data_IF_306258016046
#
_entry.id   IF_306258016046
#
_cell.length_a   1.000
_cell.length_b   1.000
_cell.length_c   1.000
_cell.angle_alpha   90.00
_cell.angle_beta   90.00
_cell.angle_gamma   90.00
#
_symmetry.space_group_name_H-M   'P 1'
#
loop_
_entity.id
_entity.type
_entity.pdbx_description
1 polymer ?
#
# COMPACT_ATOMS: atom_id res chain seq x y z
N UNK A 1 -6.85 -10.49 -13.49
CA UNK A 1 -7.47 -9.45 -13.93
C UNK A 1 -6.77 -8.74 -12.53
N UNK A 2 -6.02 -7.79 -13.07
CA UNK A 2 -5.15 -7.51 -11.84
C UNK A 2 -6.18 -5.91 -10.90
N UNK A 3 -6.13 -6.26 -9.52
CA UNK A 3 -6.70 -5.68 -8.58
C UNK A 3 -6.23 -4.62 -7.66
N UNK A 4 -6.51 -3.40 -7.64
CA UNK A 4 -6.03 -2.35 -6.42
C UNK A 4 -6.76 -3.19 -4.91
N UNK A 5 -5.68 -3.19 -4.16
CA UNK A 5 -5.73 -3.83 -2.75
C UNK A 5 -5.91 -2.64 -1.46
N UNK A 6 -4.57 -1.52 -1.82
CA UNK A 6 -4.62 -0.95 -0.71
C UNK A 6 -3.64 0.58 -1.41
N UNK A 7 -4.13 1.51 -1.01
CA UNK A 7 -3.62 2.47 -0.76
C UNK A 7 -2.49 3.07 0.09
N UNK A 8 -1.18 3.90 0.38
CA UNK A 8 -0.22 4.07 1.35
C UNK A 8 0.25 5.89 0.42
N UNK A 9 -0.27 6.33 1.87
CA UNK A 9 0.09 7.65 1.97
C UNK A 9 1.56 7.92 2.62
N UNK A 10 2.63 8.85 2.64
CA UNK A 10 3.58 9.12 3.05
C UNK A 10 3.46 10.43 4.02
N UNK A 11 3.75 10.09 5.17
CA UNK A 11 3.91 11.10 6.53
C UNK A 11 4.74 11.93 6.93
N UNK A 12 4.98 12.75 6.71
CA UNK A 12 6.38 13.73 7.49
C UNK A 12 6.46 13.44 8.98
N UNK A 13 5.29 13.76 9.52
CA UNK A 13 4.70 13.86 10.93
C UNK A 13 3.73 12.85 11.29
N UNK A 14 3.89 11.90 11.66
CA UNK A 14 3.01 10.54 11.67
C UNK A 14 1.86 11.00 12.55
N UNK A 15 2.18 11.51 13.68
CA UNK A 15 0.89 11.98 14.65
C UNK A 15 0.37 13.07 14.29
N UNK A 16 1.00 13.95 13.83
CA UNK A 16 0.11 15.24 12.77
C UNK A 16 -0.45 14.26 11.65
N UNK A 17 -0.47 13.48 10.60
CA UNK A 17 -1.19 12.87 10.01
C UNK A 17 -2.03 12.10 10.45
N UNK A 18 -2.13 11.29 11.93
CA UNK A 18 -2.97 10.34 12.28
C UNK A 18 -4.18 10.76 12.97
N UNK A 19 -3.65 12.38 13.40
CA UNK A 19 -4.74 13.11 14.04
C UNK A 19 -5.53 13.85 13.04
N UNK A 20 -4.90 14.03 11.68
CA UNK A 20 -5.54 15.01 10.80
C UNK A 20 -6.27 13.69 9.91
N UNK A 21 -6.11 12.62 9.79
CA UNK A 21 -7.08 11.82 9.06
C UNK A 21 -8.36 11.28 10.02
N UNK A 22 -8.35 10.96 11.56
CA UNK A 22 -8.99 10.77 12.55
C UNK A 22 -10.34 12.08 12.39
N UNK A 23 -9.99 13.38 12.76
CA UNK A 23 -10.70 14.43 13.02
C UNK A 23 -11.31 14.63 11.42
N UNK A 24 -10.81 14.99 10.19
CA UNK A 24 -11.35 15.04 9.80
C UNK A 24 -12.11 14.03 8.44
N UNK A 25 -11.68 13.09 8.61
CA UNK A 25 -12.15 12.00 7.79
C UNK A 25 -13.02 10.41 8.46
N UNK A 26 -12.88 10.70 9.62
CA UNK A 26 -13.51 9.36 11.20
C UNK A 26 -12.53 8.33 10.67
N UNK A 27 -11.16 8.50 10.22
CA UNK A 27 -10.82 6.84 9.56
C UNK A 27 -10.42 6.36 11.10
N UNK A 28 -10.05 5.18 11.40
CA UNK A 28 -9.51 4.22 12.41
C UNK A 28 -8.11 4.19 11.45
N UNK A 29 -7.20 4.10 12.77
CA UNK A 29 -5.95 4.36 11.91
C UNK A 29 -5.24 3.80 13.20
N UNK A 30 -4.36 2.80 13.10
CA UNK A 30 -3.57 2.01 14.11
C UNK A 30 -1.80 1.77 14.10
N UNK A 31 -1.16 1.94 14.44
CA UNK A 31 -0.23 1.55 14.28
C UNK A 31 0.40 0.06 14.77
N UNK A 32 0.71 -0.50 13.34
CA UNK A 32 1.60 -1.65 13.50
C UNK A 32 2.80 -2.18 14.23
N UNK A 33 2.24 -3.35 14.75
CA UNK A 33 3.01 -3.65 16.11
C UNK A 33 4.91 -4.32 15.16
N UNK A 34 5.98 -3.85 15.96
CA UNK A 34 7.16 -4.04 15.12
C UNK A 34 7.27 -3.08 13.76
N UNK A 35 6.65 -2.01 13.65
CA UNK A 35 7.13 -1.29 12.69
C UNK A 35 7.78 -0.10 13.05
N UNK A 36 8.13 0.05 14.42
CA UNK A 36 9.04 1.09 15.30
C UNK A 36 7.96 2.13 15.02
N UNK A 37 6.58 2.63 14.87
CA UNK A 37 5.76 3.51 14.34
C UNK A 37 5.94 3.94 12.80
N UNK A 38 6.66 3.33 12.01
CA UNK A 38 7.40 4.21 10.36
C UNK A 38 6.13 3.42 9.79
N UNK A 39 4.89 2.79 10.16
CA UNK A 39 3.70 1.55 9.56
C UNK A 39 2.78 2.21 10.40
N UNK A 40 1.86 2.90 9.68
CA UNK A 40 0.17 2.66 10.72
C UNK A 40 -1.05 2.21 9.14
N UNK A 41 -1.68 1.39 10.27
CA UNK A 41 -2.79 1.25 9.24
C UNK A 41 -4.27 1.56 9.13
N UNK A 42 -4.84 2.37 7.95
CA UNK A 42 -5.70 3.25 7.95
C UNK A 42 -7.19 2.49 7.49
N UNK A 43 -7.89 2.55 7.97
CA UNK A 43 -9.64 1.32 7.66
C UNK A 43 -10.34 2.84 7.28
N UNK A 44 -10.89 3.62 6.06
CA UNK A 44 -11.91 4.21 5.46
C UNK A 44 -12.95 3.81 6.01
N UNK A 45 -13.60 2.19 5.94
CA UNK A 45 -14.55 2.02 5.94
C UNK A 45 -14.56 0.21 6.66
N UNK A 46 -15.70 0.46 7.66
CA UNK A 46 -15.70 -0.72 8.53
C UNK A 46 -15.09 -2.38 8.23
N UNK A 47 -14.28 -3.06 8.90
CA UNK A 47 -13.41 -4.15 8.88
C UNK A 47 -14.87 -4.86 9.78
N UNK A 48 -14.82 -6.30 9.28
CA UNK A 48 -15.45 -7.30 9.96
C UNK A 48 -13.97 -7.68 11.18
N UNK A 49 -14.58 -8.77 12.21
CA UNK A 49 -13.85 -9.48 13.17
C UNK A 49 -12.13 -10.56 12.16
N UNK A 50 -12.32 -10.43 11.23
CA UNK A 50 -11.54 -11.02 10.59
C UNK A 50 -10.67 -10.44 9.30
N UNK A 51 -11.02 -9.35 10.21
CA UNK A 51 -9.60 -7.65 8.85
C UNK A 51 -10.77 -7.86 7.77
N UNK A 52 -11.77 -8.65 7.10
CA UNK A 52 -12.23 -8.41 6.11
C UNK A 52 -12.81 -6.86 6.12
N UNK A 53 -12.79 -6.62 4.56
CA UNK A 53 -13.84 -5.29 4.59
C UNK A 53 -15.00 -5.32 4.44
N UNK A 54 -15.92 -4.75 4.96
CA UNK A 54 -17.48 -5.25 4.99
C UNK A 54 -18.38 -3.92 3.85
N UNK A 55 -17.58 -2.87 3.41
CA UNK A 55 -17.82 -2.10 2.30
C UNK A 55 -17.29 -3.48 0.97
N UNK A 56 -18.38 -3.64 -0.07
CA UNK A 56 -18.17 -3.88 -1.15
C UNK A 56 -17.56 -3.43 -2.06
N UNK A 57 -15.95 -3.61 -2.47
CA UNK A 57 -15.27 -2.48 -3.42
C UNK A 57 -14.30 -1.65 -3.15
N UNK A 58 -14.68 -1.07 -1.89
CA UNK A 58 -13.30 -0.41 -0.82
C UNK A 58 -12.69 -0.87 -0.84
N UNK A 59 -11.41 -0.30 -0.40
CA UNK A 59 -9.97 -0.48 -0.02
C UNK A 59 -9.71 0.28 1.26
N UNK A 60 -8.81 -0.70 2.00
CA UNK A 60 -8.24 0.94 2.57
C UNK A 60 -6.96 0.92 2.67
N UNK A 61 -5.88 0.79 3.58
CA UNK A 61 -4.21 1.34 3.56
C UNK A 61 -3.81 1.74 4.56
N UNK A 62 -2.35 2.36 4.34
CA UNK A 62 -1.40 3.08 5.13
C UNK A 62 -1.19 3.78 5.07
N UNK A 63 -0.56 4.13 6.62
CA UNK A 63 0.53 5.80 6.61
C UNK A 63 1.67 5.33 6.93
N UNK A 64 2.64 6.05 6.16
CA UNK A 64 4.39 5.04 6.14
C UNK A 64 5.31 6.74 6.38
N UNK A 65 6.44 6.54 7.15
CA UNK A 65 7.05 7.34 7.57
C UNK A 65 7.60 7.85 6.00
N UNK A 66 7.82 9.24 5.59
CA UNK A 66 8.15 9.72 4.32
C UNK A 66 9.64 8.99 4.24
N UNK A 67 10.33 8.62 3.60
CA UNK A 67 11.93 8.17 3.01
C UNK A 67 11.95 7.14 3.68
N UNK A 68 11.00 6.14 4.30
CA UNK A 68 11.03 4.68 4.87
C UNK A 68 11.25 3.50 3.41
N UNK A 69 12.14 3.26 3.74
CA UNK A 69 12.75 2.23 2.35
C UNK A 69 12.87 2.91 1.30
N UNK A 70 13.35 4.07 1.08
CA UNK A 70 13.62 5.14 -0.15
C UNK A 70 12.10 5.54 -0.44
N UNK A 71 10.71 5.24 0.26
CA UNK A 71 9.76 5.70 -0.75
C UNK A 71 9.33 6.85 0.07
N UNK A 72 8.97 8.02 -1.48
CA UNK A 72 9.05 9.82 -0.62
C UNK A 72 7.76 9.64 -1.36
N UNK A 73 6.75 9.38 -1.73
CA UNK A 73 5.24 9.13 -2.94
C UNK A 73 4.30 8.67 -2.32
N UNK A 74 2.97 8.55 -2.40
CA UNK A 74 1.98 8.33 -2.35
C UNK A 74 2.08 7.08 -3.53
N UNK A 75 1.44 6.16 -2.87
CA UNK A 75 1.48 4.55 -3.75
C UNK A 75 0.44 3.41 -3.64
N UNK A 76 0.45 2.70 -4.48
CA UNK A 76 -1.12 1.53 -4.88
C UNK A 76 -0.43 0.58 -4.57
N UNK A 77 -1.08 -0.22 -3.64
CA UNK A 77 -0.85 -2.08 -4.30
C UNK A 77 -1.86 -2.56 -5.01
N UNK A 78 -1.21 -3.85 -5.52
CA UNK A 78 -1.98 -4.11 -6.75
C UNK A 78 -1.58 -6.07 -6.51
N UNK A 79 -3.13 -6.54 -6.96
CA UNK A 79 -2.73 -8.35 -6.64
C UNK A 79 -2.81 -8.49 -8.46
N UNK A 80 -1.77 -8.80 -8.76
CA UNK A 80 -1.57 -9.73 -10.01
C UNK A 80 -1.22 -11.02 -10.16
N UNK A 81 -1.76 -11.64 -11.23
CA UNK A 81 -1.21 -12.83 -11.34
C UNK A 81 0.08 -13.33 -11.59
N UNK A 82 0.82 -12.46 -12.23
CA UNK A 82 2.43 -12.26 -11.96
C UNK A 82 2.97 -11.37 -12.08
N UNK A 83 4.16 -10.87 -11.38
CA UNK A 83 4.55 -9.68 -11.02
C UNK A 83 5.48 -9.32 -11.60
N UNK A 84 6.38 -10.44 -12.35
CA UNK A 84 7.46 -10.68 -13.77
C UNK A 84 6.87 -10.28 -15.03
N UNK A 85 5.65 -10.94 -15.14
CA UNK A 85 5.17 -10.67 -16.62
C UNK A 85 4.58 -8.96 -16.36
N UNK A 86 3.92 -8.60 -15.33
CA UNK A 86 3.46 -7.26 -15.30
C UNK A 86 4.47 -5.73 -14.74
N UNK A 87 5.52 -6.18 -14.38
CA UNK A 87 6.95 -5.70 -14.54
C UNK A 87 7.38 -5.08 -16.10
N UNK A 88 7.45 -6.87 -17.07
CA UNK A 88 8.15 -6.80 -18.18
C UNK A 88 7.08 -6.13 -19.35
N UNK A 89 6.12 -5.95 -18.76
CA UNK A 89 5.01 -5.36 -19.37
C UNK A 89 5.00 -4.02 -19.24
N UNK A 90 4.95 -3.63 -17.87
CA UNK A 90 4.80 -2.04 -18.03
C UNK A 90 6.15 -1.45 -18.66
N UNK A 91 7.56 -2.15 -18.51
CA UNK A 91 8.63 -1.52 -18.70
C UNK A 91 8.40 -1.06 -20.21
N UNK A 92 7.71 -2.53 -21.16
CA UNK A 92 7.69 -1.95 -22.66
C UNK A 92 6.67 -1.28 -23.18
N UNK A 93 6.15 -0.83 -21.72
CA UNK A 93 5.12 0.58 -22.23
C UNK A 93 5.65 1.91 -21.39
N UNK A 94 7.04 2.03 -21.43
CA UNK A 94 7.67 3.52 -20.38
C UNK A 94 7.11 3.36 -18.92
N UNK A 95 6.69 2.03 -18.03
CA UNK A 95 6.70 2.37 -17.32
C UNK A 95 8.37 1.95 -16.70
N UNK A 96 8.27 2.31 -14.98
CA UNK A 96 10.33 2.61 -14.61
C UNK A 96 9.94 1.56 -13.25
N UNK A 97 10.04 0.85 -13.06
CA UNK A 97 10.64 -0.10 -11.64
C UNK A 97 11.43 1.51 -11.27
N UNK A 98 10.73 1.46 -9.98
CA UNK A 98 11.69 2.38 -8.68
C UNK A 98 11.48 1.70 -7.75
N UNK A 99 11.34 0.58 -7.35
CA UNK A 99 11.67 -0.59 -6.66
C UNK A 99 11.74 -2.11 -6.82
N UNK A 100 12.89 -2.55 -6.25
CA UNK A 100 12.40 -3.84 -6.41
C UNK A 100 11.46 -4.65 -5.43
N UNK A 101 11.35 -5.97 -6.71
CA UNK A 101 10.23 -6.90 -5.77
C UNK A 101 10.60 -6.84 -4.32
N UNK A 102 9.85 -6.76 -3.70
CA UNK A 102 9.59 -7.21 -1.95
C UNK A 102 8.48 -8.48 -1.77
N UNK A 103 9.02 -9.62 -0.72
CA UNK A 103 8.20 -10.30 -0.36
C UNK A 103 7.25 -9.51 1.11
N UNK A 104 6.21 -9.31 1.38
CA UNK A 104 5.65 -8.88 1.79
C UNK A 104 4.90 -10.28 2.72
N UNK A 105 4.74 -10.64 3.97
CA UNK A 105 3.62 -11.46 4.46
C UNK A 105 2.46 -10.97 4.39
N UNK A 106 1.05 -11.34 3.88
CA UNK A 106 0.21 -10.74 3.97
C UNK A 106 -0.76 -11.26 5.23
N UNK A 107 -0.74 -10.33 5.81
CA UNK A 107 -1.64 -10.02 7.16
C UNK A 107 -3.15 -11.13 6.72
N UNK A 108 -3.06 -12.48 6.94
CA UNK A 108 -4.46 -13.27 6.79
C UNK A 108 -4.13 -14.69 5.75
N UNK A 109 -3.15 -15.45 5.67
CA UNK A 109 -3.14 -16.73 5.16
C UNK A 109 -2.02 -17.24 5.25
N UNK A 110 -1.33 -18.36 5.92
CA UNK A 110 -0.68 -18.92 5.56
C UNK A 110 0.02 -19.69 4.45
N UNK A 111 -0.93 -20.11 3.39
CA UNK A 111 -0.82 -20.96 2.61
C UNK A 111 -1.02 -20.18 1.19
N UNK A 112 -0.47 -19.21 1.24
CA UNK A 112 -0.54 -18.06 -0.65
C UNK A 112 0.73 -17.25 -0.04
N UNK A 113 1.99 -17.37 -1.01
CA UNK A 113 2.61 -16.42 -0.85
C UNK A 113 2.73 -16.53 -1.93
N UNK A 114 1.75 -15.07 -2.03
CA UNK A 114 1.30 -14.04 -2.88
C UNK A 114 2.62 -13.06 -3.00
N UNK A 115 3.28 -12.93 -4.10
CA UNK A 115 4.21 -12.08 -3.84
C UNK A 115 2.94 -10.46 -3.67
N UNK A 116 3.77 -9.39 -2.91
CA UNK A 116 3.26 -8.51 -3.18
C UNK A 116 4.27 -7.32 -2.72
N UNK A 117 3.47 -6.56 -4.19
CA UNK A 117 4.11 -5.31 -4.45
C UNK A 117 5.44 -4.96 -4.86
N UNK A 118 5.91 -5.28 -6.59
CA UNK A 118 6.57 -4.21 -6.46
C UNK A 118 6.09 -2.93 -6.73
N UNK A 119 6.19 -1.75 -6.46
CA UNK A 119 5.95 -0.67 -6.69
C UNK A 119 6.37 0.02 -7.83
N UNK A 120 5.44 -0.15 -9.44
CA UNK A 120 5.67 0.48 -10.33
C UNK A 120 5.28 2.03 -10.48
N UNK A 121 6.21 2.55 -10.46
CA UNK A 121 6.15 3.91 -10.57
C UNK A 121 5.56 4.45 -12.50
N UNK A 122 4.74 5.20 -12.59
CA UNK A 122 4.43 5.71 -13.96
C UNK A 122 5.04 6.54 -13.79
N UNK A 123 6.12 7.21 -14.05
CA UNK A 123 6.91 8.69 -14.54
C UNK A 123 6.53 8.95 -15.86
N UNK A 124 5.57 10.14 -16.30
CA UNK A 124 5.68 10.89 -17.91
C UNK A 124 7.06 11.35 -17.88
N UNK A 125 7.61 10.16 -18.91
CA UNK A 125 8.77 10.54 -19.85
C UNK A 125 8.38 11.65 -20.21
N UNK A 126 8.26 12.50 -20.38
CA UNK A 126 7.96 13.82 -21.47
C UNK A 126 8.98 14.90 -21.10
N UNK A 127 10.58 14.81 -21.58
CA UNK A 127 11.12 15.78 -22.01
C UNK A 127 11.64 16.78 -20.92
#
# INVERSE_FOLDING_TARGET
>A
MSRVISFNLPADDMDRAVFFYREVFGWDIDSVPGSGGDYHHTRSVPTGEDGGLLEKGAINGGLFSRGTHGIKHAFIEMVVDSIDECVSLASTRGGKVVMDKRWSEATGSPSSRTARATTLAWQDVSG
#
